data_IF_225176120501
#
_entry.id   IF_225176120501
#
_cell.length_a   1.000
_cell.length_b   1.000
_cell.length_c   1.000
_cell.angle_alpha   90.00
_cell.angle_beta   90.00
_cell.angle_gamma   90.00
#
_symmetry.space_group_name_H-M   'P 1'
#
loop_
_entity.id
_entity.type
_entity.pdbx_description
1 polymer ?
#
# COMPACT_ATOMS: atom_id res chain seq x y z
N UNK A 1 -13.54 -5.10 42.74
CA UNK A 1 -12.77 -4.02 42.33
C UNK A 1 -12.74 -4.30 40.79
N UNK A 2 -13.74 -4.01 39.61
CA UNK A 2 -14.04 -4.12 38.08
C UNK A 2 -12.52 -4.54 37.52
N UNK A 3 -12.87 -5.76 36.67
CA UNK A 3 -12.58 -5.96 35.35
C UNK A 3 -13.40 -5.33 33.91
N UNK A 4 -13.00 -4.62 33.23
CA UNK A 4 -13.02 -3.98 31.92
C UNK A 4 -13.84 -4.94 31.07
N UNK A 5 -14.63 -4.90 30.35
CA UNK A 5 -15.66 -5.44 28.79
C UNK A 5 -16.03 -4.67 28.44
N UNK A 6 -15.65 -3.85 27.34
CA UNK A 6 -16.25 -3.04 26.46
C UNK A 6 -16.25 -3.60 25.01
N UNK A 7 -16.49 -4.86 24.94
CA UNK A 7 -16.11 -5.56 23.24
C UNK A 7 -17.36 -6.28 23.00
N UNK A 8 -18.32 -5.59 22.61
CA UNK A 8 -18.63 -6.64 21.59
C UNK A 8 -20.34 -5.83 21.06
N UNK A 9 -20.62 -5.17 20.50
CA UNK A 9 -21.59 -3.99 19.76
C UNK A 9 -21.95 -4.46 18.50
N UNK A 10 -21.14 -5.04 17.83
CA UNK A 10 -21.55 -5.52 16.40
C UNK A 10 -20.59 -6.94 16.00
N UNK A 11 -21.78 -7.91 16.11
CA UNK A 11 -21.89 -9.17 15.89
C UNK A 11 -22.84 -9.22 15.34
N UNK A 12 -23.16 -8.97 13.92
CA UNK A 12 -24.17 -9.17 13.10
C UNK A 12 -24.26 -10.67 12.55
N UNK A 13 -24.21 -11.44 13.09
CA UNK A 13 -24.29 -13.06 13.37
C UNK A 13 -26.15 -13.51 13.76
N UNK A 14 -27.26 -12.35 13.05
CA UNK A 14 -28.51 -13.45 13.52
C UNK A 14 -29.16 -13.40 12.08
N UNK A 15 -29.76 -14.65 11.98
CA UNK A 15 -30.14 -14.80 10.53
C UNK A 15 -31.62 -14.25 10.22
N UNK A 16 -31.89 -13.51 9.09
CA UNK A 16 -33.07 -12.42 8.61
C UNK A 16 -34.25 -13.30 8.83
N UNK A 17 -34.91 -12.87 10.42
CA UNK A 17 -36.17 -13.55 10.58
C UNK A 17 -37.10 -12.79 9.59
N UNK A 18 -37.69 -12.87 8.70
CA UNK A 18 -39.10 -12.33 8.18
C UNK A 18 -39.90 -11.99 9.17
N UNK A 19 -39.79 -11.01 9.75
CA UNK A 19 -40.74 -9.90 10.68
C UNK A 19 -40.93 -8.76 9.56
N UNK A 20 -42.81 -9.35 9.54
CA UNK A 20 -43.24 -7.97 8.32
C UNK A 20 -42.91 -6.48 8.82
N UNK A 21 -42.28 -5.63 8.01
CA UNK A 21 -42.48 -4.55 8.00
C UNK A 21 -43.82 -3.97 8.14
N UNK A 22 -43.32 -2.41 9.87
CA UNK A 22 -44.86 -1.57 10.54
C UNK A 22 -45.90 -1.76 9.06
N UNK A 23 -46.58 -2.34 9.22
CA UNK A 23 -48.03 -2.10 8.00
C UNK A 23 -48.43 -0.81 8.10
N UNK A 24 -47.92 -0.23 7.36
CA UNK A 24 -48.94 1.14 7.04
C UNK A 24 -50.16 0.93 7.00
N UNK A 25 -51.06 1.73 7.29
CA UNK A 25 -52.35 1.44 7.19
C UNK A 25 -52.79 2.05 5.80
N UNK A 26 -53.47 1.90 5.12
CA UNK A 26 -53.96 2.49 3.51
C UNK A 26 -54.42 4.25 4.29
N UNK A 27 -54.88 4.02 5.57
CA UNK A 27 -55.30 5.25 6.20
C UNK A 27 -54.07 6.06 6.46
N UNK A 28 -52.85 6.24 6.41
CA UNK A 28 -51.39 6.48 6.89
C UNK A 28 -51.33 7.68 5.02
N UNK A 29 -51.44 6.01 4.30
CA UNK A 29 -51.21 6.77 2.71
C UNK A 29 -52.41 7.70 2.11
N UNK A 30 -53.17 7.76 2.96
CA UNK A 30 -54.86 8.79 2.58
C UNK A 30 -54.20 10.16 3.10
N UNK A 31 -53.48 10.48 4.20
CA UNK A 31 -52.92 11.77 5.03
C UNK A 31 -52.32 11.98 4.22
N UNK A 32 -50.85 11.26 3.34
CA UNK A 32 -50.23 11.90 2.75
C UNK A 32 -50.67 12.41 1.01
N UNK A 33 -51.72 11.55 0.79
CA UNK A 33 -52.16 11.84 -0.10
C UNK A 33 -53.24 13.21 -0.10
N UNK A 34 -53.31 13.72 0.66
CA UNK A 34 -54.35 14.76 0.74
C UNK A 34 -53.77 16.14 2.01
N UNK A 35 -52.41 16.89 1.31
CA UNK A 35 -52.42 18.11 1.86
C UNK A 35 -53.45 18.66 1.55
N UNK A 36 -53.86 19.65 2.75
CA UNK A 36 -54.77 20.37 2.93
C UNK A 36 -55.22 21.36 1.70
N UNK A 37 -54.55 21.51 0.76
CA UNK A 37 -54.32 22.62 -0.44
C UNK A 37 -55.59 21.92 -1.71
N UNK A 38 -55.56 20.74 -2.07
CA UNK A 38 -56.05 20.40 -2.58
C UNK A 38 -58.02 20.06 -2.56
N UNK A 39 -58.38 20.00 -0.99
CA UNK A 39 -59.46 19.99 -0.60
C UNK A 39 -60.61 21.67 -0.83
N UNK A 40 -59.85 22.70 -0.88
CA UNK A 40 -59.83 23.56 -1.10
C UNK A 40 -60.22 24.61 -2.83
N UNK A 41 -59.67 23.86 -3.80
CA UNK A 41 -59.98 24.19 -4.70
C UNK A 41 -61.37 23.96 -5.26
N UNK A 42 -62.31 25.13 -4.91
CA UNK A 42 -63.55 25.20 -5.99
C UNK A 42 -62.87 25.39 -7.51
N UNK A 43 -63.64 24.71 -8.57
CA UNK A 43 -63.42 24.40 -9.73
C UNK A 43 -62.98 25.78 -10.84
N UNK A 44 -62.80 26.98 -10.20
CA UNK A 44 -62.83 28.34 -10.82
C UNK A 44 -61.10 29.13 -10.84
N UNK A 45 -60.49 28.34 -9.73
CA UNK A 45 -58.92 28.78 -9.19
C UNK A 45 -58.02 27.92 -9.96
N UNK A 46 -58.16 27.18 -11.16
CA UNK A 46 -57.22 26.14 -11.19
C UNK A 46 -55.25 26.31 -11.01
N UNK A 47 -55.27 27.71 -11.62
CA UNK A 47 -54.13 28.29 -11.87
C UNK A 47 -53.42 28.56 -10.13
N UNK A 48 -54.28 28.93 -9.18
CA UNK A 48 -54.17 29.37 -7.93
C UNK A 48 -53.73 27.94 -7.43
N UNK A 49 -54.52 26.94 -7.71
CA UNK A 49 -53.84 25.76 -6.98
C UNK A 49 -52.65 24.37 -7.23
N UNK A 50 -52.86 24.57 -8.96
CA UNK A 50 -51.54 24.77 -9.40
C UNK A 50 -50.08 25.33 -8.83
N UNK A 51 -49.98 26.58 -9.23
CA UNK A 51 -48.87 27.78 -8.27
C UNK A 51 -48.98 26.98 -6.96
N UNK A 52 -49.99 27.23 -5.87
CA UNK A 52 -49.50 25.85 -4.63
C UNK A 52 -48.90 24.98 -4.67
N UNK A 53 -49.29 24.21 -5.41
CA UNK A 53 -48.61 22.48 -5.28
C UNK A 53 -47.61 22.71 -6.29
N UNK A 54 -46.87 23.37 -7.06
CA UNK A 54 -45.60 23.93 -7.17
C UNK A 54 -44.48 24.71 -6.31
N UNK A 55 -44.89 25.75 -5.52
CA UNK A 55 -44.71 25.91 -4.76
C UNK A 55 -44.25 24.78 -3.83
N UNK A 56 -45.15 23.79 -3.12
CA UNK A 56 -45.11 22.99 -1.98
C UNK A 56 -44.23 21.81 -2.87
N UNK A 57 -43.89 21.56 -4.21
CA UNK A 57 -43.07 20.46 -4.73
C UNK A 57 -41.91 21.07 -4.92
N UNK A 58 -41.62 22.45 -4.99
CA UNK A 58 -40.03 23.12 -4.97
C UNK A 58 -39.81 23.13 -3.86
N UNK A 59 -40.08 23.71 -2.41
CA UNK A 59 -39.70 23.49 -0.66
C UNK A 59 -40.08 22.14 -0.59
N UNK A 60 -40.22 20.62 -0.81
CA UNK A 60 -39.53 19.79 -0.80
C UNK A 60 -38.64 18.93 -1.43
N UNK A 61 -38.81 19.78 -3.08
CA UNK A 61 -37.10 19.66 -3.58
C UNK A 61 -35.88 20.15 -3.07
N UNK A 62 -36.11 21.57 -2.46
CA UNK A 62 -34.91 22.28 -1.50
C UNK A 62 -34.62 21.74 -0.18
N UNK A 63 -35.93 21.40 0.53
CA UNK A 63 -35.39 20.17 1.72
C UNK A 63 -34.81 19.04 1.24
N UNK A 64 -35.07 18.64 0.38
CA UNK A 64 -34.22 17.15 0.11
C UNK A 64 -33.11 17.75 -0.25
N UNK A 65 -32.66 18.52 -1.23
CA UNK A 65 -31.32 19.02 -1.66
C UNK A 65 -30.67 19.33 -0.20
N UNK A 66 -31.65 20.45 0.36
CA UNK A 66 -30.53 20.50 1.66
C UNK A 66 -30.38 19.54 2.67
N UNK A 67 -30.90 18.58 2.96
CA UNK A 67 -30.72 17.12 3.48
C UNK A 67 -29.62 16.00 2.73
N UNK A 68 -29.60 16.13 1.36
CA UNK A 68 -28.51 15.48 0.59
C UNK A 68 -27.53 16.31 0.90
N UNK A 69 -26.99 17.53 1.17
CA UNK A 69 -25.80 18.50 1.47
C UNK A 69 -25.22 18.22 3.12
N UNK A 70 -26.48 17.75 3.52
CA UNK A 70 -26.23 17.56 5.44
C UNK A 70 -25.94 16.02 5.23
N UNK A 71 -26.25 15.01 4.50
CA UNK A 71 -25.87 14.16 4.66
C UNK A 71 -24.39 13.76 3.73
N UNK A 72 -24.02 14.52 2.71
CA UNK A 72 -22.90 14.14 2.38
C UNK A 72 -21.96 15.09 2.92
N UNK A 73 -21.79 15.70 4.06
CA UNK A 73 -21.27 16.92 4.88
C UNK A 73 -21.00 15.69 5.99
N UNK A 74 -21.91 15.42 6.98
CA UNK A 74 -21.57 14.23 7.68
C UNK A 74 -20.73 12.62 6.91
N UNK A 75 -20.89 12.52 5.76
CA UNK A 75 -20.46 11.42 5.38
C UNK A 75 -19.17 11.53 4.88
N UNK A 76 -18.56 13.10 4.75
CA UNK A 76 -16.64 13.43 4.08
C UNK A 76 -16.52 13.47 5.31
N UNK A 77 -17.18 14.48 6.96
CA UNK A 77 -16.31 14.06 8.05
C UNK A 77 -16.49 13.03 8.63
N UNK A 78 -17.07 12.40 8.74
CA UNK A 78 -16.93 10.60 9.13
C UNK A 78 -15.58 9.97 8.25
N UNK A 79 -15.88 9.75 6.67
CA UNK A 79 -14.77 9.39 6.54
C UNK A 79 -12.89 10.26 6.56
N UNK A 80 -12.85 11.75 6.81
CA UNK A 80 -11.61 12.15 7.02
C UNK A 80 -11.73 11.70 8.61
N UNK A 81 -12.31 11.81 9.47
CA UNK A 81 -11.90 11.40 10.65
C UNK A 81 -11.45 10.14 10.48
N UNK A 82 -11.96 8.71 10.01
CA UNK A 82 -11.45 7.53 9.93
C UNK A 82 -10.56 7.70 9.13
N UNK A 83 -9.71 8.07 8.29
CA UNK A 83 -8.56 8.64 7.73
C UNK A 83 -7.33 8.86 8.77
N UNK A 84 -7.96 9.82 9.51
CA UNK A 84 -6.65 10.77 10.20
C UNK A 84 -5.92 9.67 11.46
N UNK A 85 -7.60 8.72 11.82
CA UNK A 85 -7.43 7.81 12.95
C UNK A 85 -6.86 6.92 12.58
N UNK A 86 -7.01 5.90 11.29
CA UNK A 86 -6.33 5.40 10.91
C UNK A 86 -4.77 5.46 10.91
N UNK A 87 -4.10 6.59 9.99
CA UNK A 87 -2.99 7.43 9.75
C UNK A 87 -2.05 7.55 11.21
N UNK A 88 -2.80 8.22 12.35
CA UNK A 88 -2.14 8.39 13.57
C UNK A 88 -1.89 7.27 14.44
N UNK A 89 -2.81 6.00 13.98
CA UNK A 89 -2.99 4.68 15.04
C UNK A 89 -1.26 3.85 13.99
N UNK A 90 -1.36 3.81 12.98
CA UNK A 90 -0.57 3.26 11.94
C UNK A 90 0.84 4.10 12.10
N UNK A 91 1.39 5.07 12.08
CA UNK A 91 2.69 5.87 12.66
C UNK A 91 2.95 5.31 14.35
N UNK A 92 2.00 5.47 15.16
CA UNK A 92 1.71 4.78 16.74
C UNK A 92 2.30 3.85 16.51
N UNK A 93 1.80 2.60 15.91
CA UNK A 93 2.23 0.88 15.56
C UNK A 93 3.80 0.76 14.90
N UNK A 94 3.94 1.34 13.62
CA UNK A 94 5.35 1.81 13.13
C UNK A 94 6.39 2.08 14.20
N UNK A 95 6.03 3.47 15.29
CA UNK A 95 7.12 3.68 16.15
C UNK A 95 7.30 2.76 17.23
N UNK A 96 6.02 2.23 17.54
CA UNK A 96 6.26 0.76 18.37
C UNK A 96 7.55 -0.21 17.69
N UNK A 97 6.70 -0.73 16.78
CA UNK A 97 7.96 -1.94 15.55
C UNK A 97 9.36 -1.15 15.46
N UNK A 98 9.80 0.01 15.18
CA UNK A 98 10.96 0.59 15.22
C UNK A 98 11.47 0.39 16.69
N UNK A 99 10.76 0.91 17.27
CA UNK A 99 11.16 0.71 19.11
C UNK A 99 11.79 -0.47 19.38
N UNK A 100 10.94 -1.71 18.75
CA UNK A 100 11.34 -3.09 19.32
C UNK A 100 12.46 -3.47 18.42
N UNK A 101 12.55 -2.99 17.65
CA UNK A 101 13.42 -3.44 16.04
C UNK A 101 14.67 -3.02 16.92
N UNK A 102 14.88 -1.85 17.37
CA UNK A 102 16.11 -0.97 18.26
C UNK A 102 16.91 -1.81 18.97
N UNK A 103 15.11 -2.06 19.98
CA UNK A 103 15.67 -3.11 21.37
C UNK A 103 16.29 -4.59 20.98
N UNK A 104 15.80 -4.90 19.70
CA UNK A 104 16.48 -6.42 19.45
C UNK A 104 17.77 -6.27 18.99
N UNK A 105 18.00 -5.31 18.05
CA UNK A 105 19.08 -4.66 17.31
C UNK A 105 20.63 -4.19 18.63
N UNK A 106 20.57 -4.14 19.54
CA UNK A 106 20.84 -3.29 20.79
C UNK A 106 21.31 -4.92 21.42
N UNK A 107 20.72 -6.01 21.68
CA UNK A 107 20.34 -6.69 22.41
C UNK A 107 21.55 -7.73 21.15
N UNK A 108 21.62 -7.86 20.07
CA UNK A 108 22.24 -8.27 19.19
C UNK A 108 23.79 -7.66 19.30
N UNK A 109 23.99 -6.67 19.45
CA UNK A 109 24.94 -6.06 19.31
C UNK A 109 26.03 -6.52 20.70
N UNK A 110 24.96 -6.44 21.75
CA UNK A 110 25.88 -6.57 23.08
C UNK A 110 26.18 -8.19 23.01
N UNK A 111 25.44 -9.31 22.67
CA UNK A 111 25.78 -10.76 22.28
C UNK A 111 27.01 -10.97 21.66
N UNK A 112 27.29 -10.40 20.79
CA UNK A 112 28.32 -9.97 19.60
C UNK A 112 29.63 -9.03 20.39
N UNK A 113 29.55 -8.42 20.78
CA UNK A 113 30.40 -7.81 22.14
C UNK A 113 30.85 -8.49 23.19
N UNK A 114 29.83 -9.32 23.60
CA UNK A 114 30.21 -10.39 24.93
C UNK A 114 31.11 -11.27 24.33
N UNK A 115 30.71 -11.94 22.82
CA UNK A 115 31.51 -12.71 22.12
C UNK A 115 32.81 -12.59 21.80
N UNK A 116 33.24 -11.14 21.06
CA UNK A 116 33.83 -10.73 21.11
C UNK A 116 35.54 -10.52 22.69
N UNK A 117 34.80 -9.92 23.28
CA UNK A 117 35.16 -9.75 24.56
C UNK A 117 35.86 -11.26 25.37
N UNK A 118 34.65 -12.72 24.81
CA UNK A 118 35.56 -13.65 25.25
C UNK A 118 36.34 -14.26 24.44
N UNK A 119 36.33 -14.51 23.10
CA UNK A 119 37.37 -14.45 22.04
C UNK A 119 38.35 -13.44 22.66
N UNK A 120 38.29 -12.00 22.78
CA UNK A 120 39.90 -11.23 23.45
C UNK A 120 40.38 -12.27 24.48
N UNK A 121 39.72 -12.64 25.80
CA UNK A 121 40.24 -13.05 26.75
C UNK A 121 40.93 -14.58 26.50
N UNK A 122 40.33 -15.38 25.77
CA UNK A 122 41.24 -16.54 25.06
C UNK A 122 42.46 -16.28 24.76
N UNK A 123 42.60 -15.17 23.84
CA UNK A 123 43.56 -14.52 22.94
C UNK A 123 44.54 -14.07 24.26
N UNK A 124 44.36 -13.23 25.26
CA UNK A 124 45.04 -13.13 25.79
C UNK A 124 45.76 -13.84 26.94
N UNK A 125 45.07 -15.09 27.45
CA UNK A 125 45.90 -16.18 27.75
C UNK A 125 46.77 -16.76 27.25
N UNK A 126 46.04 -17.44 26.05
CA UNK A 126 47.19 -17.50 25.30
C UNK A 126 48.40 -17.33 24.95
N UNK A 127 48.54 -15.85 24.85
CA UNK A 127 49.18 -14.74 24.70
C UNK A 127 50.16 -15.25 26.16
N UNK A 128 49.52 -15.25 26.81
CA UNK A 128 50.60 -14.75 27.80
C UNK A 128 51.10 -16.53 28.48
N UNK A 129 50.80 -17.08 27.94
CA UNK A 129 50.85 -19.19 27.96
C UNK A 129 52.52 -19.29 27.26
N UNK A 130 52.29 -18.27 26.15
CA UNK A 130 53.48 -18.05 25.19
C UNK A 130 54.83 -17.54 25.39
N UNK A 131 54.33 -16.19 25.99
CA UNK A 131 55.71 -15.30 26.61
C UNK A 131 56.37 -16.31 28.05
N UNK A 132 55.07 -16.78 28.69
CA UNK A 132 55.83 -17.45 29.33
C UNK A 132 56.72 -18.80 29.27
N UNK A 133 56.12 -19.08 28.27
CA UNK A 133 57.07 -20.56 27.52
C UNK A 133 58.45 -19.74 26.80
N UNK A 134 58.52 -18.73 26.03
CA UNK A 134 59.37 -18.22 25.66
C UNK A 134 60.16 -18.10 26.73
N UNK A 135 59.71 -17.35 27.74
CA UNK A 135 60.74 -16.70 29.07
C UNK A 135 61.55 -18.27 29.45
N UNK A 136 61.04 -19.36 29.80
CA UNK A 136 61.21 -20.75 30.10
C UNK A 136 62.29 -21.00 29.04
N UNK A 137 62.37 -20.88 27.57
CA UNK A 137 63.27 -21.67 26.41
C UNK A 137 64.56 -20.62 26.63
N UNK A 138 64.44 -18.73 26.92
CA UNK A 138 65.23 -18.18 27.25
C UNK A 138 66.29 -18.54 28.30
N UNK A 139 65.63 -19.17 29.27
CA UNK A 139 66.31 -19.26 30.73
C UNK A 139 67.17 -20.68 30.52
N UNK A 140 66.48 -21.51 30.02
CA UNK A 140 67.06 -22.65 29.46
C UNK A 140 68.48 -22.68 28.13
N UNK A 141 68.24 -21.94 27.39
CA UNK A 141 69.45 -21.32 26.71
C UNK A 141 70.76 -20.40 27.43
N UNK A 142 70.34 -20.11 28.43
CA UNK A 142 71.33 -19.30 29.51
C UNK A 142 71.79 -20.56 30.28
N UNK A 143 71.27 -21.21 30.82
CA UNK A 143 72.03 -22.39 31.70
C UNK A 143 72.54 -23.34 31.13
N UNK A 144 72.33 -23.45 29.18
CA UNK A 144 72.72 -24.94 28.64
C UNK A 144 74.12 -24.52 27.74
N UNK A 145 74.56 -23.27 28.10
CA UNK A 145 75.98 -22.44 27.52
C UNK A 145 76.00 -22.84 26.12
N UNK A 146 75.12 -22.24 25.27
CA UNK A 146 75.03 -22.64 23.88
C UNK A 146 75.89 -21.04 23.57
N UNK A 147 76.70 -21.87 22.41
CA UNK A 147 77.37 -20.46 21.98
C UNK A 147 76.34 -19.78 21.05
N UNK A 148 76.48 -18.27 21.01
CA UNK A 148 75.43 -17.48 20.18
C UNK A 148 76.03 -17.53 18.80
N UNK A 149 74.83 -18.08 18.08
CA UNK A 149 74.86 -17.87 16.57
C UNK A 149 75.29 -16.13 16.50
N UNK A 150 76.48 -15.43 15.93
CA UNK A 150 77.12 -14.78 16.14
C UNK A 150 76.09 -13.81 15.33
N UNK A 151 75.64 -12.70 16.43
CA UNK A 151 74.54 -11.45 15.73
C UNK A 151 75.14 -10.84 14.75
N UNK A 152 75.07 -10.81 13.31
CA UNK A 152 74.91 -9.91 12.37
C UNK A 152 74.15 -8.67 12.70
N UNK A 153 74.50 -7.14 13.03
CA UNK A 153 73.71 -6.08 13.25
C UNK A 153 72.63 -5.90 12.35
N UNK A 154 71.26 -6.45 12.77
CA UNK A 154 70.11 -5.80 11.53
C UNK A 154 70.18 -4.29 11.97
N UNK A 155 70.36 -3.53 10.70
CA UNK A 155 69.96 -2.88 11.04
C UNK A 155 68.23 -2.67 11.00
N UNK A 156 67.60 -1.54 11.87
CA UNK A 156 66.27 -1.57 11.92
C UNK A 156 65.92 -0.74 10.79
N UNK A 157 65.25 -1.73 9.83
CA UNK A 157 64.79 -1.14 8.91
C UNK A 157 62.88 -0.64 9.55
N UNK A 158 62.65 0.45 9.90
CA UNK A 158 61.34 0.70 10.54
C UNK A 158 60.36 0.41 9.08
N UNK A 159 59.66 -0.88 8.81
CA UNK A 159 58.62 -1.43 7.99
C UNK A 159 57.49 -0.50 8.92
N UNK A 160 56.89 1.32 8.56
CA UNK A 160 55.54 1.50 8.39
C UNK A 160 54.57 0.64 7.95
N UNK A 161 53.57 -0.20 7.93
CA UNK A 161 52.89 -0.84 7.64
C UNK A 161 51.39 -0.24 8.54
N UNK A 162 50.80 1.05 8.68
CA UNK A 162 49.16 0.84 9.34
C UNK A 162 48.73 0.24 8.31
N UNK A 163 48.60 -0.73 9.22
CA UNK A 163 47.29 -1.69 8.27
C UNK A 163 45.94 -0.60 9.31
N UNK A 164 45.31 0.22 8.74
CA UNK A 164 44.13 1.13 9.11
C UNK A 164 42.75 0.26 8.34
N UNK A 165 41.89 -0.29 9.11
CA UNK A 165 40.98 -0.95 8.75
C UNK A 165 39.68 0.76 8.40
N UNK A 166 39.26 0.24 7.42
CA UNK A 166 38.48 1.59 6.84
C UNK A 166 37.37 1.54 6.21
N UNK A 167 36.34 0.80 6.17
CA UNK A 167 34.82 1.00 6.04
C UNK A 167 34.84 1.38 4.45
N UNK A 168 33.69 0.59 4.09
CA UNK A 168 33.13 1.36 2.80
C UNK A 168 32.26 2.57 2.71
N UNK A 169 32.58 3.12 2.31
CA UNK A 169 31.79 4.60 3.03
C UNK A 169 32.20 5.43 1.44
N UNK A 170 31.30 6.24 0.45
CA UNK A 170 31.81 6.40 -1.12
C UNK A 170 31.57 7.70 -0.21
N UNK A 171 32.47 8.81 -0.69
CA UNK A 171 32.41 10.04 -1.51
C UNK A 171 33.49 10.66 -1.92
N UNK A 172 33.58 11.06 -3.37
CA UNK A 172 34.43 11.59 -4.14
C UNK A 172 36.16 12.84 -3.61
N UNK A 173 36.70 12.66 -4.53
CA UNK A 173 37.33 14.19 -5.73
C UNK A 173 38.78 13.72 -4.82
N UNK A 174 39.72 13.51 -5.99
CA UNK A 174 40.43 14.19 -6.74
C UNK A 174 42.04 14.70 -6.65
N UNK A 175 42.94 14.25 -7.18
CA UNK A 175 44.15 14.70 -7.59
C UNK A 175 46.00 14.76 -6.43
N UNK A 176 46.89 14.43 -7.40
CA UNK A 176 47.80 14.55 -7.58
C UNK A 176 48.93 15.05 -6.21
N UNK A 177 50.29 13.73 -6.62
CA UNK A 177 51.00 13.30 -7.36
C UNK A 177 52.31 12.93 -6.92
N UNK A 178 52.83 11.85 -7.48
CA UNK A 178 54.63 11.51 -7.39
C UNK A 178 55.17 11.24 -6.14
N UNK A 179 56.44 10.34 -6.32
CA UNK A 179 57.53 10.24 -6.53
C UNK A 179 58.21 8.70 -6.07
N UNK A 180 58.15 8.06 -6.87
CA UNK A 180 58.91 7.04 -6.55
C UNK A 180 60.17 7.11 -7.70
N UNK A 181 61.56 6.55 -7.29
CA UNK A 181 61.53 5.71 -7.66
C UNK A 181 62.97 4.24 -7.39
N UNK A 182 63.05 3.21 -7.71
CA UNK A 182 64.22 2.65 -8.37
C UNK A 182 64.99 1.41 -7.02
N UNK A 183 65.67 0.61 -6.97
CA UNK A 183 65.01 -0.35 -8.12
C UNK A 183 65.43 -2.60 -7.78
N UNK A 184 64.85 -3.39 -8.70
CA UNK A 184 66.00 -4.30 -8.56
C UNK A 184 66.66 -4.84 -7.86
N UNK A 185 66.54 -6.11 -7.78
CA UNK A 185 65.93 -7.46 -8.64
C UNK A 185 65.91 -8.50 -8.27
N UNK A 186 65.47 -9.38 -8.30
CA UNK A 186 65.40 -11.34 -8.32
C UNK A 186 66.60 -11.68 -7.68
N UNK A 187 66.76 -12.49 -6.49
CA UNK A 187 67.26 -14.37 -7.16
C UNK A 187 67.43 -15.02 -5.42
N UNK A 188 66.40 -15.93 -6.03
CA UNK A 188 66.81 -17.35 -5.75
C UNK A 188 67.15 -17.63 -4.03
N UNK A 189 66.07 -17.65 -3.01
CA UNK A 189 66.11 -18.48 -1.96
C UNK A 189 66.69 -20.06 -2.07
N UNK A 190 67.62 -20.47 -1.75
CA UNK A 190 67.84 -22.01 -1.12
C UNK A 190 68.27 -21.81 0.06
N UNK A 191 67.08 -22.99 0.65
CA UNK A 191 67.85 -23.60 2.13
C UNK A 191 67.74 -23.09 3.40
N UNK A 192 66.58 -23.71 3.84
CA UNK A 192 66.49 -24.50 5.25
C UNK A 192 65.50 -25.40 5.80
N UNK A 193 66.50 -26.38 5.60
CA UNK A 193 65.69 -28.15 6.28
C UNK A 193 65.65 -27.61 7.72
N UNK A 194 65.48 -27.28 9.00
CA UNK A 194 65.37 -27.92 10.00
C UNK A 194 63.50 -27.27 11.22
N UNK A 195 62.69 -26.40 10.08
CA UNK A 195 61.34 -26.32 11.39
C UNK A 195 60.29 -27.03 10.70
N UNK A 196 60.45 -28.10 10.68
CA UNK A 196 59.63 -28.90 9.89
C UNK A 196 59.20 -30.12 10.93
N UNK A 197 59.38 -30.41 12.03
CA UNK A 197 59.03 -31.03 12.86
C UNK A 197 57.82 -30.96 14.17
N UNK A 198 57.93 -30.07 14.08
CA UNK A 198 57.17 -28.91 15.20
C UNK A 198 55.53 -28.42 14.72
N UNK A 199 56.13 -27.48 13.47
CA UNK A 199 55.17 -26.89 12.66
C UNK A 199 54.19 -28.28 12.24
N UNK A 200 54.71 -29.43 12.13
CA UNK A 200 53.60 -30.66 11.44
C UNK A 200 52.58 -30.88 12.65
N UNK A 201 53.19 -31.17 13.92
CA UNK A 201 52.52 -31.65 14.87
C UNK A 201 51.32 -30.62 15.90
N UNK A 202 51.46 -29.67 15.64
CA UNK A 202 50.40 -28.52 16.02
C UNK A 202 49.36 -28.63 14.59
N UNK A 203 49.82 -28.42 13.31
CA UNK A 203 49.11 -28.34 11.93
C UNK A 203 48.25 -30.11 12.18
N UNK A 204 48.46 -30.92 12.78
CA UNK A 204 48.05 -32.08 12.73
C UNK A 204 46.36 -32.19 14.34
N UNK A 205 46.81 -31.65 15.09
CA UNK A 205 45.94 -31.28 16.03
C UNK A 205 45.20 -30.03 15.73
N UNK A 206 45.21 -29.08 14.88
CA UNK A 206 43.60 -28.38 14.51
C UNK A 206 42.85 -28.89 13.32
N UNK A 207 43.68 -29.34 12.82
CA UNK A 207 43.28 -30.34 11.61
C UNK A 207 41.52 -30.19 11.71
N UNK A 208 41.63 -31.83 12.97
CA UNK A 208 40.12 -32.09 12.55
C UNK A 208 39.02 -31.19 13.62
N UNK A 209 39.35 -30.17 14.39
CA UNK A 209 38.86 -29.32 14.98
C UNK A 209 38.27 -28.46 13.45
N UNK A 210 39.03 -27.91 12.49
CA UNK A 210 38.79 -27.44 10.97
C UNK A 210 37.89 -28.62 10.59
N UNK A 211 38.21 -29.39 9.90
CA UNK A 211 37.40 -30.37 9.37
C UNK A 211 35.92 -30.55 10.30
N UNK A 212 36.08 -30.73 11.82
CA UNK A 212 34.52 -30.63 12.07
C UNK A 212 33.43 -29.17 12.13
N UNK A 213 34.18 -28.19 11.71
CA UNK A 213 33.81 -26.63 11.73
C UNK A 213 33.64 -26.52 10.42
N UNK A 214 33.88 -27.44 9.48
CA UNK A 214 33.83 -26.99 7.77
C UNK A 214 32.49 -28.23 7.65
N UNK A 215 32.51 -29.01 8.24
CA UNK A 215 31.26 -30.41 8.51
C UNK A 215 29.95 -29.48 9.41
N UNK A 216 30.04 -28.87 10.09
CA UNK A 216 29.31 -27.76 10.50
C UNK A 216 28.61 -26.92 9.59
N UNK A 217 29.48 -26.14 9.13
CA UNK A 217 29.15 -25.34 7.91
C UNK A 217 28.38 -25.18 6.67
N UNK A 218 28.89 -26.95 6.48
CA UNK A 218 28.23 -27.89 5.23
C UNK A 218 26.46 -28.02 5.50
N UNK A 219 26.76 -28.49 6.96
CA UNK A 219 25.14 -28.42 7.39
C UNK A 219 24.35 -27.24 7.28
N UNK A 220 24.81 -26.47 8.02
CA UNK A 220 24.48 -24.76 7.87
C UNK A 220 23.85 -24.42 6.46
N UNK A 221 24.96 -25.29 5.43
CA UNK A 221 24.10 -24.13 4.28
C UNK A 221 23.54 -24.84 3.35
N UNK A 222 23.55 -26.36 3.82
CA UNK A 222 22.60 -27.39 3.04
C UNK A 222 21.14 -26.76 3.74
N UNK A 223 20.83 -26.49 5.10
CA UNK A 223 19.81 -26.21 5.62
C UNK A 223 19.18 -24.76 5.16
N UNK A 224 20.29 -23.99 5.09
CA UNK A 224 19.92 -22.69 4.50
C UNK A 224 19.22 -22.69 2.84
N UNK A 225 20.06 -22.94 2.26
CA UNK A 225 19.68 -23.53 0.64
C UNK A 225 18.36 -24.38 0.78
N UNK A 226 17.91 -25.23 1.64
CA UNK A 226 16.49 -26.00 1.46
C UNK A 226 15.52 -25.01 2.51
N UNK A 227 15.93 -24.18 2.81
CA UNK A 227 15.18 -22.67 3.29
C UNK A 227 14.70 -21.79 2.34
N UNK A 228 15.61 -21.67 1.43
CA UNK A 228 15.34 -20.41 0.14
C UNK A 228 14.72 -21.48 -0.96
N UNK A 229 15.07 -22.73 -1.19
CA UNK A 229 14.42 -23.46 -1.90
C UNK A 229 12.50 -23.26 -1.62
N UNK A 230 12.25 -23.53 -0.29
CA UNK A 230 10.98 -22.84 0.33
C UNK A 230 10.48 -22.19 -0.10
N UNK A 231 11.60 -21.33 0.49
CA UNK A 231 11.02 -19.71 -0.03
C UNK A 231 10.55 -19.27 -1.06
N UNK A 232 11.26 -19.84 -2.20
CA UNK A 232 11.34 -19.64 -3.34
C UNK A 232 10.14 -20.05 -3.97
N UNK A 233 9.56 -21.48 -3.85
CA UNK A 233 8.22 -22.36 -4.04
C UNK A 233 6.97 -21.34 -3.45
N UNK A 234 6.98 -20.96 -2.01
CA UNK A 234 6.21 -20.06 -1.25
C UNK A 234 5.66 -18.65 -2.38
N UNK A 235 7.14 -17.82 -2.60
CA UNK A 235 6.82 -16.70 -3.73
C UNK A 235 6.17 -17.16 -4.87
N UNK A 236 6.73 -18.33 -6.04
CA UNK A 236 5.93 -18.76 -6.89
C UNK A 236 4.64 -19.02 -6.62
N UNK A 237 3.83 -19.98 -5.08
CA UNK A 237 2.54 -19.98 -5.41
C UNK A 237 1.89 -18.69 -4.86
N UNK A 238 2.74 -17.59 -4.04
CA UNK A 238 1.78 -16.63 -4.12
C UNK A 238 1.56 -15.52 -5.31
N UNK A 239 3.13 -15.50 -5.78
CA UNK A 239 2.73 -14.67 -7.86
C UNK A 239 1.62 -15.86 -8.12
N UNK A 240 1.34 -17.00 -8.41
CA UNK A 240 0.23 -17.33 -9.33
C UNK A 240 -1.05 -17.47 -8.57
N UNK A 241 -1.41 -17.21 -7.45
CA UNK A 241 -2.61 -16.71 -6.53
C UNK A 241 -2.50 -15.19 -7.12
N UNK A 242 -1.58 -14.07 -7.19
CA UNK A 242 -2.21 -12.73 -7.80
C UNK A 242 -2.26 -12.66 -8.83
N UNK A 243 -1.78 -13.72 -10.01
CA UNK A 243 -2.23 -13.63 -11.46
C UNK A 243 -3.49 -14.43 -11.41
N UNK A 244 -4.15 -15.44 -10.64
CA UNK A 244 -5.70 -15.46 -10.66
C UNK A 244 -6.81 -14.32 -10.56
N UNK A 245 -6.61 -13.79 -9.00
CA UNK A 245 -7.05 -12.81 -8.86
C UNK A 245 -7.31 -11.57 -9.83
N UNK A 246 -5.93 -11.32 -10.42
CA UNK A 246 -5.75 -10.15 -11.54
C UNK A 246 -6.82 -10.99 -13.03
N UNK A 247 -6.84 -11.97 -13.00
CA UNK A 247 -7.52 -12.39 -14.16
C UNK A 247 -8.87 -12.35 -14.02
N UNK A 248 -9.50 -12.47 -12.67
CA UNK A 248 -10.76 -12.51 -12.18
C UNK A 248 -11.21 -11.47 -12.21
N UNK A 249 -10.39 -10.55 -11.78
CA UNK A 249 -10.67 -9.02 -11.58
C UNK A 249 -11.47 -8.75 -13.17
N UNK A 250 -10.09 -8.84 -13.78
CA UNK A 250 -10.29 -8.29 -15.04
C UNK A 250 -11.57 -9.17 -16.09
N UNK A 251 -11.50 -9.91 -15.61
CA UNK A 251 -13.00 -10.93 -16.10
C UNK A 251 -14.49 -10.29 -15.29
N UNK A 252 -14.51 -9.39 -13.89
CA UNK A 252 -15.30 -9.06 -13.13
C UNK A 252 -15.65 -7.66 -13.96
N UNK A 253 -14.37 -6.73 -14.31
CA UNK A 253 -14.32 -5.80 -15.21
C UNK A 253 -14.95 -5.53 -16.77
N UNK A 254 -14.68 -6.64 -16.91
CA UNK A 254 -15.66 -7.06 -18.03
C UNK A 254 -17.06 -6.97 -17.93
N UNK A 255 -17.26 -8.12 -17.22
CA UNK A 255 -19.25 -8.13 -17.05
C UNK A 255 -19.48 -6.93 -16.62
N UNK A 256 -18.63 -6.01 -15.70
CA UNK A 256 -19.44 -4.67 -15.12
C UNK A 256 -19.80 -3.96 -16.46
N UNK A 257 -18.28 -3.91 -17.52
CA UNK A 257 -18.58 -3.02 -18.69
C UNK A 257 -19.90 -3.42 -19.23
N UNK A 258 -19.58 -4.52 -19.55
CA UNK A 258 -20.77 -5.21 -20.57
C UNK A 258 -22.08 -4.67 -20.12
N UNK A 259 -21.99 -5.03 -18.84
CA UNK A 259 -23.48 -4.45 -18.51
C UNK A 259 -24.02 -2.90 -18.13
N UNK A 260 -23.35 -2.63 -18.58
CA UNK A 260 -23.01 -0.62 -18.58
C UNK A 260 -23.44 -0.23 -19.62
N UNK A 261 -22.69 -0.93 -20.62
CA UNK A 261 -23.26 -1.16 -22.46
C UNK A 261 -24.52 -1.19 -22.46
N UNK A 262 -25.06 -2.03 -22.14
CA UNK A 262 -25.41 -2.92 -22.21
C UNK A 262 -27.01 -1.63 -21.75
N UNK A 263 -27.31 -1.10 -20.58
CA UNK A 263 -27.91 -0.22 -20.18
C UNK A 263 -28.08 1.22 -20.64
N UNK A 264 -27.07 1.71 -21.37
CA UNK A 264 -26.47 2.59 -22.28
C UNK A 264 -27.84 2.60 -23.13
N UNK A 265 -27.23 1.29 -24.07
CA UNK A 265 -27.98 1.30 -25.36
C UNK A 265 -29.56 1.16 -25.48
N UNK A 266 -29.88 0.61 -24.04
CA UNK A 266 -31.52 0.70 -23.44
C UNK A 266 -32.00 1.95 -23.59
N UNK A 267 -30.97 2.62 -22.58
CA UNK A 267 -31.56 4.14 -22.37
C UNK A 267 -31.21 4.82 -23.48
N UNK A 268 -30.14 4.79 -24.56
CA UNK A 268 -30.35 5.59 -26.09
C UNK A 268 -31.28 4.90 -27.04
N UNK A 269 -31.87 3.77 -27.20
CA UNK A 269 -32.57 3.03 -27.85
C UNK A 269 -34.39 3.83 -27.31
N UNK A 270 -34.50 4.01 -26.09
CA UNK A 270 -35.41 4.94 -24.73
C UNK A 270 -35.87 6.12 -25.77
N UNK A 271 -34.59 7.00 -25.23
CA UNK A 271 -34.78 8.10 -25.99
C UNK A 271 -34.86 8.80 -27.10
N UNK A 272 -34.42 7.96 -28.23
CA UNK A 272 -34.94 7.54 -29.53
C UNK A 272 -36.32 7.56 -29.18
N UNK A 273 -37.05 6.52 -29.10
CA UNK A 273 -38.49 6.44 -29.32
C UNK A 273 -39.41 7.61 -28.85
N UNK A 274 -38.35 8.27 -28.14
CA UNK A 274 -39.34 9.19 -27.33
C UNK A 274 -39.04 10.38 -28.15
N UNK A 275 -38.00 10.63 -28.64
CA UNK A 275 -37.72 11.76 -29.68
C UNK A 275 -38.63 11.46 -30.91
N UNK A 276 -38.75 10.19 -31.39
CA UNK A 276 -39.67 10.30 -32.59
C UNK A 276 -41.03 10.98 -32.34
N UNK A 277 -41.49 10.03 -30.56
CA UNK A 277 -43.09 10.80 -30.43
C UNK A 277 -43.49 11.90 -30.18
N UNK A 278 -41.87 12.65 -29.42
CA UNK A 278 -42.13 14.13 -29.70
C UNK A 278 -42.35 14.94 -30.93
N UNK A 279 -42.07 14.26 -31.77
CA UNK A 279 -41.53 15.03 -33.69
C UNK A 279 -43.16 14.65 -34.00
N UNK A 280 -43.68 12.76 -33.42
CA UNK A 280 -44.86 13.07 -34.10
C UNK A 280 -45.75 14.20 -33.73
N UNK A 281 -45.98 14.43 -32.60
CA UNK A 281 -46.77 15.28 -31.49
C UNK A 281 -46.39 16.48 -32.20
N UNK A 282 -45.28 17.11 -32.40
CA UNK A 282 -44.54 18.41 -33.29
C UNK A 282 -45.81 18.32 -34.05
N UNK A 283 -46.06 17.51 -35.61
CA UNK A 283 -46.32 17.30 -36.74
C UNK A 283 -48.00 17.81 -36.26
N UNK A 284 -48.35 16.91 -35.74
CA UNK A 284 -49.82 16.72 -35.22
C UNK A 284 -50.15 18.11 -34.56
N UNK A 285 -49.55 19.06 -33.95
CA UNK A 285 -49.99 20.25 -33.27
C UNK A 285 -49.78 21.06 -34.82
N UNK A 286 -48.72 21.07 -35.32
CA UNK A 286 -48.83 22.15 -36.35
C UNK A 286 -49.81 21.88 -37.24
N UNK A 287 -50.60 20.57 -37.63
CA UNK A 287 -51.67 20.51 -38.57
C UNK A 287 -52.64 21.01 -37.94
N UNK A 288 -52.85 20.43 -36.26
CA UNK A 288 -54.11 21.40 -35.58
C UNK A 288 -54.19 22.89 -35.73
N UNK A 289 -53.23 23.45 -35.57
CA UNK A 289 -52.54 25.01 -35.26
C UNK A 289 -53.21 25.60 -37.11
N UNK A 290 -52.80 24.70 -38.35
CA UNK A 290 -53.31 25.30 -39.37
C UNK A 290 -54.91 25.34 -39.69
N UNK A 291 -54.96 24.18 -39.15
CA UNK A 291 -56.79 23.82 -39.22
C UNK A 291 -57.32 25.43 -38.62
N UNK A 292 -57.25 25.28 -37.25
CA UNK A 292 -57.28 26.45 -36.58
C UNK A 292 -57.62 27.89 -37.28
N UNK A 293 -56.18 27.86 -38.20
CA UNK A 293 -55.93 29.35 -38.78
C UNK A 293 -57.14 29.51 -39.74
N UNK A 294 -57.17 27.85 -40.73
CA UNK A 294 -58.32 27.89 -41.89
C UNK A 294 -59.69 28.19 -41.70
N UNK A 295 -59.82 27.81 -40.26
CA UNK A 295 -61.37 28.10 -39.96
C UNK A 295 -61.20 30.02 -39.27
N UNK A 296 -60.31 30.34 -38.81
CA UNK A 296 -60.70 31.07 -38.42
C UNK A 296 -60.46 32.23 -40.27
N UNK A 297 -60.01 32.07 -40.46
CA UNK A 297 -59.60 32.71 -41.77
C UNK A 297 -61.29 32.88 -42.79
N UNK A 298 -61.73 31.55 -42.75
CA UNK A 298 -62.87 31.22 -43.12
C UNK A 298 -64.05 31.83 -42.74
N UNK A 299 -63.76 31.58 -41.22
CA UNK A 299 -65.09 32.84 -40.23
C UNK A 299 -65.43 34.07 -40.64
N UNK A 300 -64.10 34.52 -41.01
CA UNK A 300 -63.48 36.13 -41.38
C UNK A 300 -64.70 36.46 -42.37
N UNK A 301 -63.74 35.63 -43.56
CA UNK A 301 -64.48 35.89 -44.64
C UNK A 301 -66.40 35.63 -44.56
N UNK A 302 -66.70 34.72 -43.94
CA UNK A 302 -68.36 35.18 -43.58
C UNK A 302 -68.63 36.24 -43.27
N UNK A 303 -67.86 36.50 -42.69
CA UNK A 303 -68.79 37.73 -41.40
C UNK A 303 -68.43 39.04 -42.83
N UNK A 304 -67.09 39.14 -43.48
CA UNK A 304 -67.26 40.07 -44.48
C UNK A 304 -68.06 40.21 -45.71
N UNK A 305 -68.40 38.87 -46.07
CA UNK A 305 -69.91 38.86 -46.68
C UNK A 305 -71.19 38.98 -46.51
N UNK A 306 -71.50 39.07 -45.30
CA UNK A 306 -72.35 39.46 -44.55
C UNK A 306 -72.83 40.97 -44.45
N UNK A 307 -71.47 41.38 -44.46
CA UNK A 307 -71.22 43.05 -44.50
C UNK A 307 -71.61 43.79 -45.71
N UNK A 308 -71.66 42.81 -46.82
CA UNK A 308 -71.28 43.47 -48.22
C UNK A 308 -73.04 43.39 -48.97
N UNK A 309 -73.99 43.06 -48.31
CA UNK A 309 -75.42 42.55 -48.76
C UNK A 309 -75.93 44.37 -48.31
N UNK A 310 -76.30 44.91 -49.13
CA UNK A 310 -77.32 46.05 -49.74
C UNK A 310 -78.19 46.08 -49.06
N UNK A 311 -78.88 46.98 -47.54
CA UNK A 311 -80.01 47.25 -47.85
C UNK A 311 -80.58 47.66 -48.49
N UNK A 312 -82.32 46.93 -48.86
CA UNK A 312 -83.46 47.43 -50.19
C UNK A 312 -83.61 49.01 -49.32
N UNK A 313 -83.66 50.07 -50.54
CA UNK A 313 -84.21 51.20 -50.00
C UNK A 313 -85.51 51.17 -50.01
N UNK A 314 -85.69 51.90 -48.65
CA UNK A 314 -87.33 51.75 -48.56
C UNK A 314 -88.69 52.30 -49.01
#
# INVERSE_FOLDING_TARGET
PRPSSVFNRYSTDAPYSQQAGPEYSELDMALFSRTATVRRCQHTDWELCERVRLQELNEARDRAAQMEKTMRWWSECTANWRSKWSTVRDERNRAREESHAMRDALEDANERIESVNRAKRVVELELARAESALHRVKKERIVTKVPEPDIVPIRKMDCGVEARPTTMNECTQTDDQYILPRSASLSSLQSTRRVQITAKFDRDQHKPCLEARVASLETELLIANAKCAELEAAKGAAVDEIEDLRRHNEENLRKVSKAEQKELEKARAEIEEIRAEAEALREENEKLLQQIRDFREAAAAAAAAEEETPTPPI
#
